data_IF_492007389535
#
_entry.id   IF_492007389535
#
_cell.length_a   1.000
_cell.length_b   1.000
_cell.length_c   1.000
_cell.angle_alpha   90.00
_cell.angle_beta   90.00
_cell.angle_gamma   90.00
#
_symmetry.space_group_name_H-M   'P 1'
#
loop_
_entity.id
_entity.type
_entity.pdbx_description
1 polymer ?
#
# COMPACT_ATOMS: atom_id res chain seq x y z
N UNK A 1 -30.50 9.12 8.26
CA UNK A 1 -28.87 9.12 7.81
C UNK A 1 -29.28 8.77 6.77
N UNK A 2 -28.86 9.60 5.42
CA UNK A 2 -29.21 8.64 3.71
C UNK A 2 -28.45 8.04 3.43
N UNK A 3 -28.79 6.65 3.40
CA UNK A 3 -27.93 5.11 2.83
C UNK A 3 -27.67 4.95 2.19
N UNK A 4 -27.38 6.17 1.17
CA UNK A 4 -26.89 6.47 -0.31
C UNK A 4 -24.68 6.25 0.07
N UNK A 5 -24.39 6.46 1.41
CA UNK A 5 -23.26 6.16 1.80
C UNK A 5 -22.67 4.37 1.86
N UNK A 6 -22.53 4.24 -0.10
CA UNK A 6 -22.13 3.08 -0.89
C UNK A 6 -20.21 3.69 -0.31
N UNK A 7 -19.96 3.09 0.73
CA UNK A 7 -18.25 3.63 0.94
C UNK A 7 -17.61 3.67 -0.70
N UNK A 8 -17.53 5.32 -1.08
CA UNK A 8 -16.86 5.50 -1.71
C UNK A 8 -15.29 5.37 -1.41
N UNK A 9 -14.44 5.09 -2.14
CA UNK A 9 -12.79 4.66 -1.76
C UNK A 9 -12.75 6.41 -1.67
N UNK A 10 -11.57 6.15 -0.50
CA UNK A 10 -11.62 7.83 -0.50
C UNK A 10 -9.99 7.64 -0.87
N UNK A 11 -9.54 7.09 -2.02
CA UNK A 11 -7.71 6.93 -2.42
C UNK A 11 -7.90 6.38 -3.79
N UNK A 12 -7.03 6.99 -4.73
CA UNK A 12 -6.49 6.07 -5.88
C UNK A 12 -5.40 5.46 -5.70
N UNK A 13 -5.13 4.76 -6.61
CA UNK A 13 -4.11 4.08 -6.85
C UNK A 13 -3.93 3.93 -8.17
N UNK A 14 -2.08 4.19 -8.67
CA UNK A 14 -1.93 4.24 -10.10
C UNK A 14 -0.69 3.67 -10.01
N UNK A 15 -0.52 2.51 -10.68
CA UNK A 15 1.11 1.49 -10.90
C UNK A 15 1.59 1.12 -12.19
N UNK A 16 2.55 0.72 -11.76
CA UNK A 16 3.53 0.10 -13.01
C UNK A 16 3.63 -1.51 -12.61
N UNK A 17 3.55 -2.41 -13.29
CA UNK A 17 4.11 -3.93 -12.82
C UNK A 17 5.33 -4.52 -13.57
N UNK A 18 5.74 -4.74 -13.38
CA UNK A 18 6.98 -5.93 -14.40
C UNK A 18 7.50 -7.33 -13.47
N UNK A 19 7.62 -8.49 -14.03
CA UNK A 19 8.33 -9.58 -13.89
C UNK A 19 9.62 -9.32 -13.96
N UNK A 20 9.86 -9.78 -12.48
CA UNK A 20 11.47 -10.15 -12.18
C UNK A 20 11.41 -11.84 -12.10
N UNK A 21 12.83 -12.34 -11.80
CA UNK A 21 13.33 -13.67 -12.41
C UNK A 21 12.60 -14.32 -10.93
N UNK A 22 12.41 -13.18 -9.15
CA UNK A 22 11.70 -13.69 -8.39
C UNK A 22 10.53 -13.60 -7.90
N UNK A 23 9.90 -13.05 -9.27
CA UNK A 23 8.51 -12.93 -9.11
C UNK A 23 7.80 -11.46 -9.51
N UNK A 24 6.87 -11.47 -9.33
CA UNK A 24 6.17 -9.95 -9.72
C UNK A 24 6.60 -8.73 -8.93
N UNK A 25 6.88 -7.61 -9.55
CA UNK A 25 6.71 -6.33 -8.37
C UNK A 25 6.25 -5.48 -9.24
N UNK A 26 4.71 -5.05 -8.05
CA UNK A 26 4.53 -3.29 -8.82
C UNK A 26 4.77 -2.13 -7.82
N UNK A 27 4.55 -1.03 -8.53
CA UNK A 27 5.04 0.08 -8.11
C UNK A 27 4.53 1.51 -8.38
N UNK A 28 3.36 1.70 -7.51
CA UNK A 28 2.56 3.12 -7.77
C UNK A 28 2.80 4.09 -6.91
N UNK A 29 1.61 5.12 -6.66
CA UNK A 29 1.50 5.87 -6.09
C UNK A 29 0.12 5.87 -5.24
N UNK A 30 -0.29 5.98 -4.26
CA UNK A 30 -1.76 6.24 -3.58
C UNK A 30 -1.94 7.32 -3.12
N UNK A 31 -3.09 7.99 -3.50
CA UNK A 31 -3.08 9.25 -3.78
C UNK A 31 -4.45 9.43 -3.72
N UNK A 32 -5.07 11.09 -3.07
CA UNK A 32 -6.04 11.99 -2.98
C UNK A 32 -6.33 12.70 -3.48
N UNK A 33 -6.98 12.81 -4.40
CA UNK A 33 -7.58 14.85 -5.00
C UNK A 33 -8.53 15.12 -4.16
N UNK A 34 -8.03 16.01 -3.08
CA UNK A 34 -9.07 17.03 -2.65
C UNK A 34 -9.43 18.02 -3.31
N UNK A 35 -10.78 17.67 -3.58
CA UNK A 35 -11.49 19.02 -4.23
C UNK A 35 -12.42 19.98 -2.87
N UNK A 36 -13.06 20.92 -3.35
CA UNK A 36 -13.37 21.90 -2.43
C UNK A 36 -14.81 21.52 -1.61
N UNK A 37 -15.61 20.23 -2.24
CA UNK A 37 -16.87 20.16 -1.44
C UNK A 37 -16.26 18.93 -0.73
N UNK A 38 -14.89 17.69 -0.81
CA UNK A 38 -14.61 16.74 0.03
C UNK A 38 -13.56 17.49 1.04
N UNK A 39 -13.73 18.96 0.95
CA UNK A 39 -12.44 19.44 1.99
C UNK A 39 -13.43 20.12 2.99
N UNK A 40 -13.93 20.80 2.28
CA UNK A 40 -15.63 20.93 4.02
C UNK A 40 -16.23 20.21 4.48
N UNK A 41 -16.50 18.72 4.21
CA UNK A 41 -16.62 17.85 4.80
C UNK A 41 -15.78 16.93 6.36
N UNK A 42 -14.36 17.30 5.59
CA UNK A 42 -13.62 16.85 6.84
C UNK A 42 -13.58 17.77 7.74
N UNK A 43 -13.76 19.25 7.76
CA UNK A 43 -13.76 20.29 8.76
C UNK A 43 -15.04 20.24 9.42
N UNK A 44 -16.24 19.88 9.09
CA UNK A 44 -17.23 19.58 9.13
C UNK A 44 -17.53 17.95 10.03
N UNK A 45 -16.74 17.35 9.76
CA UNK A 45 -17.00 16.09 10.44
C UNK A 45 -15.14 16.09 10.55
N UNK A 46 -14.92 15.97 12.13
CA UNK A 46 -13.52 15.74 12.49
C UNK A 46 -13.35 14.42 12.45
N UNK A 47 -14.36 13.55 12.80
CA UNK A 47 -13.90 12.17 12.81
C UNK A 47 -13.91 11.40 11.61
N UNK A 48 -13.94 11.69 10.46
CA UNK A 48 -13.80 11.31 9.02
C UNK A 48 -12.54 11.24 8.76
N UNK A 49 -11.68 10.04 8.46
CA UNK A 49 -10.45 9.86 7.63
C UNK A 49 -10.30 8.95 6.71
N UNK A 50 -9.67 9.64 5.90
CA UNK A 50 -9.07 8.47 4.75
C UNK A 50 -7.63 8.00 5.16
N UNK A 51 -8.75 6.83 5.43
CA UNK A 51 -8.18 5.36 5.60
C UNK A 51 -7.84 4.40 4.70
N UNK A 52 -7.36 4.12 3.53
CA UNK A 52 -7.53 2.92 2.79
C UNK A 52 -6.62 1.98 3.70
N UNK A 53 -7.11 1.14 3.33
CA UNK A 53 -6.45 -0.50 3.84
C UNK A 53 -6.01 -1.79 2.85
N UNK A 54 -4.63 -2.34 2.82
CA UNK A 54 -4.06 -3.11 2.17
C UNK A 54 -4.57 -4.29 3.16
N UNK A 55 -5.53 -5.62 2.64
CA UNK A 55 -5.96 -6.29 2.80
C UNK A 55 -5.00 -8.08 2.76
N UNK A 56 -4.28 -8.29 3.66
CA UNK A 56 -3.46 -9.29 3.55
C UNK A 56 -4.28 -11.27 3.37
N UNK A 57 -5.39 -10.88 3.95
CA UNK A 57 -6.12 -12.10 4.27
C UNK A 57 -6.22 -12.78 5.82
N UNK A 58 -6.59 -13.63 5.86
CA UNK A 58 -7.13 -14.68 7.28
C UNK A 58 -5.65 -15.10 7.77
N UNK A 59 -5.99 -14.56 9.34
CA UNK A 59 -4.69 -15.53 9.92
C UNK A 59 -4.61 -16.51 9.65
N UNK A 60 -5.64 -17.40 9.30
CA UNK A 60 -5.19 -19.09 9.28
C UNK A 60 -4.56 -19.05 8.19
N UNK A 61 -4.25 -18.53 7.11
CA UNK A 61 -3.81 -18.53 6.00
C UNK A 61 -2.31 -17.91 5.84
N UNK A 62 -1.95 -17.07 7.15
CA UNK A 62 -0.56 -16.20 7.15
C UNK A 62 0.39 -17.42 7.86
N UNK A 63 1.61 -17.75 7.61
CA UNK A 63 2.28 -18.95 8.42
C UNK A 63 3.21 -18.11 9.20
N UNK A 64 3.70 -16.47 8.90
CA UNK A 64 4.18 -15.53 9.93
C UNK A 64 4.39 -14.27 9.22
N UNK A 65 4.47 -13.04 9.65
CA UNK A 65 4.66 -12.02 9.38
C UNK A 65 6.25 -11.07 9.98
N UNK A 66 6.76 -10.46 9.02
CA UNK A 66 7.89 -9.71 9.23
C UNK A 66 7.98 -8.18 9.06
N UNK A 67 8.31 -7.53 9.94
CA UNK A 67 8.28 -5.86 9.71
C UNK A 67 9.84 -5.77 9.88
N UNK A 68 10.35 -5.08 8.71
CA UNK A 68 11.72 -4.66 8.31
C UNK A 68 12.40 -6.32 8.59
N UNK A 69 13.17 -6.53 9.84
CA UNK A 69 13.91 -7.55 9.77
C UNK A 69 13.30 -8.12 11.94
N UNK A 70 12.37 -8.68 11.76
CA UNK A 70 11.58 -8.37 12.73
C UNK A 70 10.77 -9.41 12.72
N UNK A 71 10.41 -10.36 13.49
CA UNK A 71 9.44 -11.58 13.21
C UNK A 71 8.25 -10.20 14.36
N UNK A 72 7.28 -10.35 13.46
CA UNK A 72 6.25 -9.62 14.38
C UNK A 72 5.33 -10.07 15.31
N UNK A 73 5.06 -9.89 16.18
CA UNK A 73 4.23 -10.50 17.45
C UNK A 73 2.84 -10.33 17.64
N UNK A 74 2.63 -9.54 16.23
CA UNK A 74 0.73 -9.81 16.31
C UNK A 74 0.13 -8.60 17.37
N UNK A 75 0.85 -7.84 18.02
CA UNK A 75 0.00 -6.44 18.37
C UNK A 75 0.68 -5.50 16.96
N UNK A 76 -0.92 -4.59 17.92
CA UNK A 76 -0.86 -3.32 16.76
C UNK A 76 0.68 -2.51 16.09
N UNK A 77 1.29 -2.57 15.26
CA UNK A 77 2.49 -2.02 15.26
C UNK A 77 2.29 -0.06 14.22
N UNK A 78 2.91 0.74 14.56
CA UNK A 78 3.36 1.56 13.72
C UNK A 78 4.43 1.45 12.64
N UNK A 79 4.69 1.42 11.26
CA UNK A 79 6.14 1.45 10.52
C UNK A 79 6.76 2.85 10.61
N UNK A 80 7.88 2.74 10.78
CA UNK A 80 8.70 3.84 10.14
C UNK A 80 8.78 3.73 8.78
N UNK A 81 8.70 5.37 8.42
CA UNK A 81 9.02 5.33 6.93
C UNK A 81 10.13 4.28 6.12
N UNK A 82 9.91 3.68 5.02
CA UNK A 82 10.66 3.04 4.37
C UNK A 82 10.53 1.71 5.16
N UNK A 83 9.96 1.25 6.08
CA UNK A 83 9.87 0.05 6.88
C UNK A 83 9.32 -1.16 5.72
N UNK A 84 9.81 -2.05 5.32
CA UNK A 84 8.97 -3.41 4.54
C UNK A 84 7.93 -3.98 5.76
N UNK A 85 6.63 -4.09 5.43
CA UNK A 85 6.02 -5.49 5.92
C UNK A 85 5.92 -6.69 5.06
N UNK A 86 6.95 -8.27 5.49
CA UNK A 86 6.82 -9.25 4.57
C UNK A 86 5.63 -10.36 5.27
N UNK A 87 4.80 -10.89 4.40
CA UNK A 87 3.54 -11.79 4.73
C UNK A 87 4.07 -13.11 3.97
N UNK A 88 4.09 -14.57 4.70
CA UNK A 88 4.28 -15.46 3.80
C UNK A 88 2.72 -16.06 4.48
N UNK A 89 2.14 -17.16 3.05
CA UNK A 89 1.01 -17.69 3.11
C UNK A 89 1.67 -19.37 2.98
N UNK A 90 2.64 -19.43 3.32
CA UNK A 90 3.45 -21.00 2.81
C UNK A 90 4.64 -20.68 2.01
N UNK A 91 4.12 -21.21 0.71
CA UNK A 91 4.94 -21.37 -0.40
C UNK A 91 4.92 -19.99 -1.04
N UNK A 92 4.34 -18.79 -0.66
CA UNK A 92 3.85 -18.00 -1.20
C UNK A 92 4.36 -16.83 -0.58
N UNK A 93 4.99 -15.45 -0.40
CA UNK A 93 5.33 -14.86 0.01
C UNK A 93 5.04 -13.06 -0.67
N UNK A 94 4.73 -12.14 0.15
CA UNK A 94 4.07 -10.71 -0.25
C UNK A 94 4.66 -9.29 0.70
N UNK A 95 5.69 -8.75 0.12
CA UNK A 95 6.71 -7.72 0.62
C UNK A 95 6.10 -6.57 0.23
N UNK A 96 5.79 -5.58 0.98
CA UNK A 96 5.32 -4.37 0.97
C UNK A 96 5.77 -3.33 1.30
N UNK A 97 6.21 -2.29 0.80
CA UNK A 97 7.41 -0.96 1.00
C UNK A 97 7.00 0.02 0.75
N UNK A 98 6.39 1.12 1.62
CA UNK A 98 5.64 2.58 1.71
C UNK A 98 6.87 3.63 1.64
N UNK A 99 6.69 4.68 1.17
CA UNK A 99 7.44 6.09 1.67
C UNK A 99 6.13 7.00 1.67
N UNK A 100 6.02 7.80 2.22
CA UNK A 100 5.09 8.80 2.35
C UNK A 100 5.99 9.36 1.63
N UNK A 101 4.85 10.40 0.69
CA UNK A 101 5.81 11.79 -0.20
C UNK A 101 5.28 12.88 0.39
N UNK A 102 5.52 13.83 1.17
CA UNK A 102 5.62 14.67 2.40
C UNK A 102 4.91 15.70 1.90
N UNK A 103 3.37 16.43 2.30
CA UNK A 103 3.09 17.98 1.70
C UNK A 103 3.60 18.43 2.09
N UNK A 104 4.66 19.04 3.29
CA UNK A 104 5.13 20.01 3.82
C UNK A 104 6.12 19.23 5.18
N UNK A 105 7.27 20.18 5.65
CA UNK A 105 7.70 19.78 6.85
C UNK A 105 7.62 20.12 8.25
N UNK A 106 6.84 19.27 8.82
CA UNK A 106 6.27 19.66 10.11
C UNK A 106 4.55 19.44 10.21
N UNK A 107 3.79 18.77 9.69
CA UNK A 107 3.06 18.13 9.86
C UNK A 107 2.81 16.74 10.14
N UNK A 108 2.13 16.38 11.12
CA UNK A 108 2.05 14.79 11.42
C UNK A 108 1.86 13.90 9.84
N UNK A 109 3.22 13.14 9.48
CA UNK A 109 3.14 12.44 7.98
C UNK A 109 1.98 11.78 8.10
N UNK A 110 1.50 11.16 6.96
CA UNK A 110 1.08 9.76 6.57
C UNK A 110 1.72 8.67 7.51
N UNK A 111 0.71 8.21 8.31
CA UNK A 111 0.90 6.95 9.29
C UNK A 111 0.34 5.71 8.60
N UNK A 112 1.65 4.72 8.67
CA UNK A 112 1.20 3.22 8.06
C UNK A 112 0.55 2.78 9.53
N UNK A 113 -0.20 1.70 10.02
CA UNK A 113 0.07 0.56 10.79
C UNK A 113 -0.56 -0.57 10.22
N UNK A 114 -0.17 -1.63 10.95
CA UNK A 114 -0.57 -2.98 10.75
C UNK A 114 -0.86 -3.39 12.27
N UNK A 115 -2.36 -4.38 11.89
CA UNK A 115 -2.84 -4.60 12.81
C UNK A 115 -3.59 -6.00 12.16
N UNK A 116 -3.84 -6.96 13.60
CA UNK A 116 -5.18 -7.80 12.73
C UNK A 116 -6.87 -7.46 13.38
N UNK A 117 -7.38 -7.40 12.45
CA UNK A 117 -9.20 -6.89 12.58
C UNK A 117 -9.61 -7.71 14.18
N UNK A 118 -10.79 -7.41 14.35
CA UNK A 118 -11.69 -8.12 14.97
C UNK A 118 -12.33 -9.61 14.31
N UNK A 119 -12.13 -9.68 13.05
CA UNK A 119 -12.35 -10.06 11.91
C UNK A 119 -11.36 -11.18 11.91
N UNK A 120 -10.60 -11.44 12.02
CA UNK A 120 -9.12 -11.96 11.96
C UNK A 120 -8.39 -11.43 10.50
N UNK A 121 -8.79 -10.26 10.08
CA UNK A 121 -7.77 -10.15 8.79
C UNK A 121 -6.48 -9.39 9.29
N UNK A 122 -5.50 -9.53 8.60
CA UNK A 122 -4.38 -8.48 8.48
C UNK A 122 -4.48 -7.28 7.79
N UNK A 123 -4.60 -6.38 8.40
CA UNK A 123 -5.11 -4.74 7.67
C UNK A 123 -3.10 -4.57 7.54
N UNK A 124 -2.96 -3.53 6.50
CA UNK A 124 -1.87 -2.27 6.66
C UNK A 124 -3.00 -0.91 6.60
N UNK A 125 -3.27 -0.38 7.44
CA UNK A 125 -4.23 0.69 7.45
C UNK A 125 -3.12 1.73 6.75
N UNK A 126 -3.29 2.66 6.14
CA UNK A 126 -2.91 4.21 5.76
C UNK A 126 -3.67 5.36 5.61
N UNK A 127 -3.02 6.10 6.69
CA UNK A 127 -3.96 7.74 6.73
C UNK A 127 -3.09 8.38 5.71
N UNK A 128 -3.81 9.05 5.70
CA UNK A 128 -3.59 10.03 4.03
C UNK A 128 -4.31 11.15 4.36
N UNK A 129 -5.27 11.39 4.98
CA UNK A 129 -5.99 12.60 5.35
C UNK A 129 -7.32 12.41 6.48
N UNK A 130 -7.38 13.58 6.88
CA UNK A 130 -8.45 13.94 8.30
C UNK A 130 -8.35 13.65 9.70
N UNK A 131 -9.13 13.42 10.51
CA UNK A 131 -8.96 12.98 11.59
C UNK A 131 -8.85 14.53 12.80
N UNK A 132 -8.56 14.39 13.91
CA UNK A 132 -8.73 15.19 14.95
C UNK A 132 -7.14 15.78 14.62
N UNK A 133 -7.74 17.47 14.35
CA UNK A 133 -6.56 18.34 14.66
C UNK A 133 -6.63 18.95 13.41
N UNK A 134 -7.35 18.48 12.18
CA UNK A 134 -6.73 18.69 10.52
C UNK A 134 -7.64 20.29 10.65
N UNK A 135 -6.66 21.08 9.59
CA UNK A 135 -6.59 22.50 9.30
C UNK A 135 -7.13 23.02 7.86
N UNK A 136 -7.37 23.89 7.78
CA UNK A 136 -8.16 24.27 6.32
C UNK A 136 -6.65 23.85 5.36
N UNK A 137 -5.55 24.60 5.70
CA UNK A 137 -4.34 24.56 4.73
C UNK A 137 -3.63 22.92 4.90
N UNK A 138 -4.51 21.71 5.33
CA UNK A 138 -3.66 20.60 5.63
C UNK A 138 -4.09 20.02 4.36
N UNK A 139 -2.97 19.31 3.26
CA UNK A 139 -3.10 18.84 2.11
C UNK A 139 -2.94 17.33 2.80
N UNK A 140 -4.07 16.58 1.85
CA UNK A 140 -3.49 14.77 1.34
C UNK A 140 -1.80 14.80 1.74
N UNK A 141 -1.96 13.35 2.22
CA UNK A 141 -0.28 12.87 1.92
C UNK A 141 -0.60 11.73 1.11
N UNK A 142 0.40 11.96 -0.17
CA UNK A 142 0.24 10.59 -0.80
C UNK A 142 1.34 9.65 -0.10
N UNK A 143 1.15 7.99 -0.54
CA UNK A 143 2.63 7.35 -0.53
C UNK A 143 3.02 6.70 -1.88
N UNK A 144 4.29 6.41 -1.87
CA UNK A 144 4.27 5.75 -2.94
C UNK A 144 4.60 4.31 -2.59
N UNK A 145 4.04 3.02 -3.28
CA UNK A 145 3.54 1.98 -2.55
C UNK A 145 4.58 0.72 -3.57
N UNK A 146 5.09 -0.09 -2.95
CA UNK A 146 6.24 -1.65 -3.91
C UNK A 146 5.67 -2.42 -2.87
N UNK A 147 5.07 -3.11 -4.27
CA UNK A 147 4.18 -4.86 -3.48
C UNK A 147 5.56 -5.49 -4.32
N UNK A 148 5.94 -6.20 -4.07
CA UNK A 148 6.47 -7.55 -4.39
C UNK A 148 5.59 -8.95 -4.04
N UNK A 149 5.30 -9.84 -4.83
CA UNK A 149 4.96 -11.13 -4.80
C UNK A 149 6.14 -12.25 -5.47
N UNK A 150 6.76 -12.87 -4.34
CA UNK A 150 7.78 -14.06 -5.03
C UNK A 150 6.82 -15.30 -4.40
N UNK A 151 7.58 -16.29 -5.35
CA UNK A 151 7.76 -17.99 -4.67
C UNK A 151 8.75 -18.15 -3.73
N UNK A 152 8.30 -19.13 -2.43
CA UNK A 152 9.39 -19.78 -1.97
C UNK A 152 9.77 -20.67 -3.01
N UNK A 153 11.56 -20.86 -2.87
CA UNK A 153 12.38 -21.56 -3.47
C UNK A 153 12.78 -22.40 -2.54
N UNK A 154 13.35 -23.08 -2.61
CA UNK A 154 13.50 -24.81 -1.89
C UNK A 154 14.39 -24.11 -0.46
N UNK A 155 15.29 -23.22 -1.13
CA UNK A 155 16.40 -22.57 -0.40
C UNK A 155 16.68 -21.21 -0.16
N UNK A 156 15.38 -20.56 -0.44
CA UNK A 156 14.56 -19.41 0.82
C UNK A 156 14.03 -19.06 1.42
N UNK A 157 14.49 -18.09 2.57
CA UNK A 157 13.62 -18.57 3.88
C UNK A 157 12.74 -17.02 3.62
N UNK A 158 12.00 -16.99 4.46
CA UNK A 158 10.77 -15.58 5.00
C UNK A 158 12.06 -14.72 5.22
N UNK A 159 12.71 -14.91 6.24
CA UNK A 159 13.73 -13.91 6.56
C UNK A 159 14.43 -13.42 5.27
N UNK A 160 15.12 -14.34 4.53
CA UNK A 160 15.92 -13.42 3.36
C UNK A 160 14.96 -12.79 2.53
N UNK A 161 14.00 -13.20 2.25
CA UNK A 161 13.14 -12.38 1.70
C UNK A 161 13.01 -11.10 2.09
N UNK A 162 12.47 -10.92 3.47
CA UNK A 162 12.38 -10.08 4.18
C UNK A 162 13.63 -8.56 4.29
N UNK A 163 14.43 -9.52 4.30
CA UNK A 163 16.24 -8.77 3.62
C UNK A 163 15.88 -8.21 1.94
N UNK A 164 15.62 -9.23 1.52
CA UNK A 164 15.28 -9.03 -0.09
C UNK A 164 14.64 -7.69 -0.41
N UNK A 165 13.16 -7.71 0.30
CA UNK A 165 12.51 -6.50 0.28
C UNK A 165 13.19 -5.43 0.35
N UNK A 166 13.75 -4.94 1.68
CA UNK A 166 14.42 -4.47 2.19
C UNK A 166 15.62 -3.60 1.62
N UNK A 167 15.98 -4.35 0.22
CA UNK A 167 17.08 -3.66 -0.45
C UNK A 167 16.33 -2.93 -1.29
N UNK A 168 14.90 -2.32 -1.64
CA UNK A 168 14.59 -1.37 -2.51
C UNK A 168 14.31 -0.59 -1.94
N UNK A 169 15.24 0.43 -2.94
CA UNK A 169 14.44 2.26 -2.69
C UNK A 169 14.00 3.05 -3.48
N UNK A 170 12.54 3.67 -2.55
CA UNK A 170 12.11 4.00 -3.00
C UNK A 170 12.19 5.68 -3.47
N UNK A 171 12.45 5.84 -4.46
CA UNK A 171 12.98 7.27 -4.88
C UNK A 171 11.89 8.22 -5.55
N UNK A 172 12.19 9.58 -5.01
CA UNK A 172 11.33 10.56 -5.42
C UNK A 172 12.21 11.70 -6.60
N UNK A 173 11.45 12.10 -7.92
CA UNK A 173 12.82 12.85 -8.84
C UNK A 173 11.60 13.83 -9.22
N UNK A 174 12.13 15.26 -9.79
CA UNK A 174 11.23 16.21 -9.93
C UNK A 174 10.09 15.88 -10.97
N UNK A 175 9.82 15.05 -12.02
CA UNK A 175 8.83 14.71 -12.50
C UNK A 175 8.42 12.83 -12.81
N UNK A 176 9.08 12.57 -12.22
CA UNK A 176 8.84 10.93 -11.90
C UNK A 176 9.42 10.28 -10.47
N UNK A 177 8.77 9.05 -10.27
CA UNK A 177 9.28 8.44 -9.33
C UNK A 177 9.67 7.21 -9.79
N UNK A 178 10.36 6.85 -8.91
CA UNK A 178 11.33 5.19 -8.93
C UNK A 178 11.47 4.55 -7.99
N UNK A 179 12.08 2.93 -8.05
CA UNK A 179 12.06 2.08 -7.24
C UNK A 179 13.08 1.55 -7.69
N UNK A 180 14.15 1.33 -7.31
CA UNK A 180 15.57 0.76 -7.76
C UNK A 180 15.72 -0.45 -6.33
N UNK A 181 16.01 -1.37 -6.69
CA UNK A 181 16.75 -2.29 -6.28
C UNK A 181 18.29 -2.38 -6.05
N UNK A 182 18.71 -3.60 -5.15
CA UNK A 182 19.96 -3.51 -5.23
C UNK A 182 21.02 -4.09 -6.40
N UNK A 183 20.10 -5.48 -6.65
CA UNK A 183 20.49 -5.78 -7.91
C UNK A 183 21.21 -5.14 -9.40
N UNK A 184 19.92 -3.53 -9.79
CA UNK A 184 19.59 -2.78 -10.69
C UNK A 184 18.99 -3.11 -11.32
N UNK A 185 17.82 -3.99 -10.51
CA UNK A 185 16.44 -3.64 -11.03
C UNK A 185 15.59 -2.34 -10.76
N UNK A 186 15.47 -2.01 -11.37
CA UNK A 186 14.34 -0.58 -11.77
C UNK A 186 13.09 -0.24 -12.33
N UNK A 187 12.32 0.22 -11.64
CA UNK A 187 10.72 0.69 -11.95
C UNK A 187 11.05 2.24 -12.27
N UNK A 188 10.28 2.80 -12.81
CA UNK A 188 10.01 4.56 -12.86
C UNK A 188 8.92 4.46 -13.69
N UNK A 189 8.11 5.18 -12.54
CA UNK A 189 6.50 5.80 -12.66
C UNK A 189 6.52 6.91 -13.24
N UNK A 190 6.26 8.22 -14.47
CA UNK A 190 5.95 9.64 -14.74
C UNK A 190 4.91 10.20 -13.36
N UNK A 191 5.15 10.78 -13.02
CA UNK A 191 4.38 11.72 -12.10
C UNK A 191 3.46 12.69 -13.07
N UNK A 192 2.80 12.25 -14.02
CA UNK A 192 2.14 13.05 -14.89
C UNK A 192 0.99 12.55 -14.47
N UNK A 193 0.34 13.38 -13.83
CA UNK A 193 -1.22 13.25 -13.42
C UNK A 193 -2.05 13.23 -15.19
N UNK A 194 -2.40 11.48 -14.99
CA UNK A 194 -3.13 11.16 -16.38
C UNK A 194 -4.44 11.87 -16.25
N UNK A 195 -5.29 12.55 -16.57
CA UNK A 195 -6.62 13.29 -16.61
C UNK A 195 -7.05 12.13 -16.30
N UNK A 196 -7.87 11.80 -15.09
CA UNK A 196 -9.49 10.84 -14.87
C UNK A 196 -10.43 11.27 -15.83
N UNK A 197 -10.22 10.60 -17.15
CA UNK A 197 -11.31 11.27 -17.62
C UNK A 197 -12.04 9.27 -17.93
N UNK A 198 -12.02 8.51 -17.17
CA UNK A 198 -12.05 7.08 -17.23
C UNK A 198 -11.97 6.20 -16.04
N UNK A 199 -11.07 6.53 -15.28
CA UNK A 199 -10.95 5.40 -13.84
C UNK A 199 -11.85 6.37 -12.55
N UNK A 200 -12.98 6.45 -12.45
CA UNK A 200 -13.61 6.25 -11.53
C UNK A 200 -14.22 5.33 -11.56
N UNK A 201 -14.53 4.51 -10.54
CA UNK A 201 -15.72 3.39 -9.88
C UNK A 201 -14.76 2.46 -9.27
N UNK A 202 -15.06 2.03 -7.82
CA UNK A 202 -14.74 1.31 -7.36
C UNK A 202 -13.51 1.14 -6.36
N UNK A 203 -13.59 0.83 -5.60
CA UNK A 203 -12.58 0.19 -4.67
C UNK A 203 -13.35 -0.24 -3.12
N UNK A 204 -14.44 -1.72 -2.73
CA UNK A 204 -14.20 -2.53 -1.64
C UNK A 204 -13.17 -3.28 -1.56
N UNK A 205 -11.79 -2.48 -0.46
CA UNK A 205 -11.17 -3.67 -0.04
C UNK A 205 -10.04 -4.16 -1.48
N UNK A 206 -8.78 -3.72 -1.12
CA UNK A 206 -8.03 -4.68 -1.14
C UNK A 206 -7.73 -5.75 -0.86
N UNK A 207 -8.43 -6.90 -1.21
CA UNK A 207 -8.21 -8.33 -0.79
C UNK A 207 -6.78 -8.74 -1.52
N UNK A 208 -5.68 -8.86 -1.16
CA UNK A 208 -4.52 -10.02 -1.73
C UNK A 208 -5.39 -10.98 -1.07
N UNK A 209 -5.33 -12.14 -1.60
CA UNK A 209 -6.08 -13.44 -1.56
C UNK A 209 -4.58 -14.17 -1.86
N UNK A 210 -4.07 -15.47 -1.54
CA UNK A 210 -3.02 -16.74 -2.02
C UNK A 210 -3.60 -16.90 -3.24
N UNK A 211 -4.60 -17.13 -3.44
CA UNK A 211 -4.87 -17.82 -5.42
C UNK A 211 -4.61 -16.39 -5.92
N UNK A 212 -4.68 -15.43 -5.78
CA UNK A 212 -4.88 -14.16 -7.03
C UNK A 212 -3.04 -13.85 -6.44
N UNK A 213 -2.14 -13.94 -5.54
CA UNK A 213 -1.55 -14.39 -5.78
C UNK A 213 0.05 -15.23 -6.31
N UNK A 214 -1.19 -16.70 -6.26
CA UNK A 214 -0.30 -17.02 -7.49
C UNK A 214 -0.42 -17.11 -9.14
N UNK A 215 -1.60 -16.53 -9.15
CA UNK A 215 -1.83 -15.81 -10.76
C UNK A 215 -1.04 -14.53 -11.24
N UNK A 216 -0.33 -13.82 -10.12
CA UNK A 216 0.03 -12.74 -10.23
C UNK A 216 1.81 -13.12 -10.31
N UNK A 217 1.99 -14.10 -10.08
CA UNK A 217 3.38 -14.88 -10.02
C UNK A 217 3.55 -15.61 -11.15
N UNK A 218 2.38 -16.28 -11.83
CA UNK A 218 2.77 -16.80 -12.91
C UNK A 218 2.59 -15.72 -14.06
N UNK A 219 2.15 -14.76 -13.89
CA UNK A 219 1.85 -13.68 -14.96
C UNK A 219 0.43 -13.71 -15.66
N UNK A 220 -0.53 -14.53 -14.99
CA UNK A 220 -1.78 -14.81 -15.40
C UNK A 220 -2.69 -13.56 -15.04
N UNK A 221 -2.11 -12.64 -14.06
CA UNK A 221 -2.71 -11.50 -13.50
C UNK A 221 -2.16 -10.51 -13.51
N UNK A 222 -2.52 -9.25 -13.17
CA UNK A 222 -1.74 -8.01 -13.04
C UNK A 222 -2.39 -7.37 -11.57
N UNK A 223 -1.60 -7.09 -10.84
CA UNK A 223 -1.88 -6.60 -9.59
C UNK A 223 -2.50 -5.39 -9.94
N UNK A 224 -3.88 -5.40 -9.92
CA UNK A 224 -4.96 -4.04 -9.96
C UNK A 224 -5.72 -4.06 -9.26
N UNK A 225 -5.58 -2.49 -8.82
CA UNK A 225 -6.43 -2.02 -7.95
C UNK A 225 -7.27 -1.42 -8.10
N UNK A 226 -8.13 -2.09 -9.29
CA UNK A 226 -9.81 -1.60 -9.62
C UNK A 226 -10.63 -3.15 -9.19
N UNK A 227 -11.43 -2.57 -8.28
CA UNK A 227 -12.81 -3.57 -8.56
C UNK A 227 -13.53 -3.24 -9.44
N UNK A 228 -13.99 -4.57 -10.35
CA UNK A 228 -15.21 -4.68 -11.14
C UNK A 228 -16.15 -3.73 -10.67
#
# INVERSE_FOLDING_TARGET
>A
PDESFLHQPCATFQSQQIQTPSGSVAFGRLHYELGDTPRQKFLDDPTFQCEPHILFGLREDITSIWIGNVHWGGERCRLLPDQPVTVSYGDLLLGVSLRSLAPKPGSDQGHAWIEWGEDNELRLTLRIHGGLGLALEDEPVDFLALFEVGAVEPESTHEQFAEHIHLWELITKEDSFQAEHADGTQLSYSAVLDPLDGALHVSPDLTLRPGDLEEIVNGDQSVSFVSD
#
